data_IF_464514018287
#
_entry.id   IF_464514018287
#
_cell.length_a   1.000
_cell.length_b   1.000
_cell.length_c   1.000
_cell.angle_alpha   90.00
_cell.angle_beta   90.00
_cell.angle_gamma   90.00
#
_symmetry.space_group_name_H-M   'P 1'
#
loop_
_entity.id
_entity.type
_entity.pdbx_description
1 polymer ?
#
# COMPACT_ATOMS: atom_id res chain seq x y z
N UNK A 1 -40.57 64.03 26.89
CA UNK A 1 -40.23 63.07 27.93
C UNK A 1 -40.48 61.74 27.39
N UNK A 2 -39.64 60.71 27.44
CA UNK A 2 -39.50 59.03 27.09
C UNK A 2 -38.14 58.86 26.80
N UNK A 3 -37.35 58.78 27.88
CA UNK A 3 -36.35 57.92 27.58
C UNK A 3 -36.35 56.42 27.40
N UNK A 4 -36.10 56.22 26.16
CA UNK A 4 -35.80 54.92 25.46
C UNK A 4 -34.40 53.87 26.18
N UNK A 5 -33.71 53.62 26.79
CA UNK A 5 -32.66 52.83 27.05
C UNK A 5 -33.00 51.67 26.12
N UNK A 6 -31.27 52.04 25.06
CA UNK A 6 -31.20 50.82 24.29
C UNK A 6 -29.73 49.58 24.37
N UNK A 7 -30.72 48.29 25.26
CA UNK A 7 -29.75 47.46 25.59
C UNK A 7 -29.11 47.11 24.28
N UNK A 8 -27.72 47.24 24.72
CA UNK A 8 -27.02 46.21 23.18
C UNK A 8 -26.36 44.76 24.15
N UNK A 9 -27.03 43.85 23.18
CA UNK A 9 -26.80 42.57 23.84
C UNK A 9 -25.57 42.05 22.60
N UNK A 10 -24.60 42.04 23.32
CA UNK A 10 -23.41 41.66 22.68
C UNK A 10 -23.44 40.45 22.49
N UNK A 11 -23.78 39.31 21.53
CA UNK A 11 -23.31 38.24 21.62
C UNK A 11 -22.33 37.60 20.99
N UNK A 12 -21.94 37.22 22.29
CA UNK A 12 -20.11 36.44 21.95
C UNK A 12 -20.54 34.94 20.96
N UNK A 13 -19.85 35.08 19.56
CA UNK A 13 -20.29 34.01 19.19
C UNK A 13 -19.09 33.26 19.24
N UNK A 14 -18.83 31.97 20.25
CA UNK A 14 -18.05 31.03 20.40
C UNK A 14 -17.62 29.69 19.44
N UNK A 15 -16.82 30.35 18.27
CA UNK A 15 -16.12 29.64 17.06
C UNK A 15 -16.06 28.33 18.16
N UNK A 16 -16.35 27.29 18.58
CA UNK A 16 -15.22 26.14 19.13
C UNK A 16 -15.01 25.62 17.40
N UNK A 17 -13.91 25.10 17.32
CA UNK A 17 -12.82 24.61 16.55
C UNK A 17 -13.76 22.56 16.79
N UNK A 18 -14.36 22.35 16.37
CA UNK A 18 -14.61 20.75 16.33
C UNK A 18 -12.93 20.46 15.64
N UNK A 19 -12.15 19.93 16.31
CA UNK A 19 -11.46 18.90 16.16
C UNK A 19 -11.78 17.74 15.77
N UNK A 20 -12.32 17.41 13.90
CA UNK A 20 -12.76 16.33 13.26
C UNK A 20 -12.06 14.93 13.62
N UNK A 21 -12.57 13.87 15.39
CA UNK A 21 -11.95 12.60 15.45
C UNK A 21 -11.83 12.06 14.25
N UNK A 22 -11.04 11.58 13.71
CA UNK A 22 -11.12 10.60 12.99
C UNK A 22 -12.04 9.13 12.66
N UNK A 23 -12.98 9.30 12.18
CA UNK A 23 -14.45 8.25 12.38
C UNK A 23 -14.24 7.20 11.95
N UNK A 24 -13.87 6.24 13.23
CA UNK A 24 -13.03 4.92 12.99
C UNK A 24 -14.30 3.87 12.71
N UNK A 25 -15.35 4.40 12.48
CA UNK A 25 -16.61 3.80 11.89
C UNK A 25 -16.34 3.62 10.41
N UNK A 26 -15.65 4.14 9.67
CA UNK A 26 -15.68 4.08 8.28
C UNK A 26 -14.63 3.14 7.72
N UNK A 27 -14.69 1.92 8.62
CA UNK A 27 -14.31 0.96 7.89
C UNK A 27 -15.32 -0.81 7.55
N UNK A 28 -16.40 -0.22 6.82
CA UNK A 28 -17.29 -1.11 6.41
C UNK A 28 -16.67 -1.72 5.17
N UNK A 29 -17.27 -3.01 5.69
CA UNK A 29 -16.83 -3.56 4.29
C UNK A 29 -17.71 -3.54 3.21
N UNK A 30 -17.23 -2.77 2.16
CA UNK A 30 -17.48 -2.27 0.81
C UNK A 30 -17.58 -2.96 -0.27
N UNK A 31 -18.51 -3.51 -1.04
CA UNK A 31 -18.66 -4.19 -2.36
C UNK A 31 -18.28 -3.61 -3.56
N UNK A 32 -17.78 -2.47 -3.46
CA UNK A 32 -17.02 -1.64 -4.18
C UNK A 32 -15.94 -1.32 -4.28
N UNK A 33 -14.96 -2.15 -2.97
CA UNK A 33 -13.90 -1.66 -2.80
C UNK A 33 -12.75 -2.29 -4.19
N UNK A 34 -12.09 -1.09 -4.67
CA UNK A 34 -11.05 -1.78 -5.66
C UNK A 34 -10.28 -2.65 -5.36
N UNK A 35 -10.25 -3.51 -4.24
CA UNK A 35 -9.01 -4.28 -4.14
C UNK A 35 -8.70 -5.68 -4.84
N UNK A 36 -9.93 -6.07 -6.04
CA UNK A 36 -9.88 -7.06 -6.64
C UNK A 36 -10.57 -7.07 -7.62
N UNK A 37 -9.66 -7.65 -8.93
CA UNK A 37 -10.39 -8.15 -10.11
C UNK A 37 -9.85 -8.92 -10.67
N UNK A 38 -10.67 -9.58 -12.00
CA UNK A 38 -10.51 -10.65 -12.44
C UNK A 38 -10.50 -11.07 -13.76
N UNK A 39 -8.96 -11.91 -14.18
CA UNK A 39 -8.62 -11.79 -15.15
C UNK A 39 -9.10 -13.35 -16.11
N UNK A 40 -9.22 -13.33 -17.52
CA UNK A 40 -8.89 -14.35 -17.83
C UNK A 40 -8.06 -15.22 -18.07
N UNK A 41 -7.80 -16.29 -17.55
CA UNK A 41 -6.17 -17.68 -17.71
C UNK A 41 -6.58 -18.03 -16.55
N UNK A 42 -5.24 -18.79 -16.25
CA UNK A 42 -4.54 -20.14 -15.18
C UNK A 42 -4.23 -19.32 -13.92
N UNK A 43 -4.49 -19.28 -12.81
CA UNK A 43 -3.68 -19.02 -11.82
C UNK A 43 -2.07 -18.62 -12.36
N UNK A 44 -1.21 -19.28 -12.44
CA UNK A 44 0.18 -19.62 -12.77
C UNK A 44 0.00 -18.04 -13.61
N UNK A 45 -0.42 -18.58 -15.01
CA UNK A 45 -0.36 -17.23 -16.12
C UNK A 45 -0.80 -15.61 -15.28
N UNK A 46 -1.78 -15.33 -14.66
CA UNK A 46 -2.38 -14.54 -13.73
C UNK A 46 -1.12 -13.78 -12.74
N UNK A 47 -0.52 -14.74 -11.95
CA UNK A 47 0.26 -14.43 -11.50
C UNK A 47 1.50 -14.18 -11.63
N UNK A 48 2.40 -15.03 -12.80
CA UNK A 48 3.09 -14.43 -13.12
C UNK A 48 3.21 -12.94 -14.04
N UNK A 49 1.84 -12.36 -14.49
CA UNK A 49 1.87 -11.46 -15.26
C UNK A 49 2.02 -10.25 -13.74
N UNK A 50 1.15 -10.57 -13.21
CA UNK A 50 1.33 -9.26 -11.25
C UNK A 50 3.11 -9.62 -11.54
N UNK A 51 3.32 -10.52 -11.33
CA UNK A 51 4.74 -10.96 -10.76
C UNK A 51 5.53 -9.72 -11.58
N UNK A 52 5.36 -9.64 -12.87
CA UNK A 52 6.18 -8.71 -13.77
C UNK A 52 5.61 -7.50 -14.11
N UNK A 53 4.27 -6.88 -13.81
CA UNK A 53 3.58 -5.90 -13.25
C UNK A 53 4.54 -4.83 -12.45
N UNK A 54 4.55 -5.95 -11.09
CA UNK A 54 5.52 -5.01 -10.26
C UNK A 54 6.84 -4.83 -10.70
N UNK A 55 7.38 -6.13 -11.57
CA UNK A 55 9.11 -5.70 -11.43
C UNK A 55 9.44 -5.11 -12.50
N UNK A 56 8.25 -4.31 -13.05
CA UNK A 56 8.63 -3.58 -14.21
C UNK A 56 8.28 -2.31 -13.35
N UNK A 57 7.57 -1.69 -12.93
CA UNK A 57 7.40 -0.50 -12.00
C UNK A 57 8.65 0.20 -10.86
N UNK A 58 9.67 -0.98 -10.92
CA UNK A 58 11.14 -1.12 -10.04
C UNK A 58 10.28 -1.55 -8.44
N UNK A 59 9.40 -2.87 -8.03
CA UNK A 59 9.54 -2.90 -7.15
C UNK A 59 10.25 -4.50 -6.72
N UNK A 60 11.08 -4.70 -5.51
CA UNK A 60 11.58 -5.41 -5.09
C UNK A 60 10.74 -6.36 -4.66
N UNK A 61 10.65 -7.56 -5.42
CA UNK A 61 9.78 -9.11 -4.59
C UNK A 61 10.73 -9.83 -3.61
N UNK A 62 9.87 -9.97 -2.69
CA UNK A 62 10.32 -10.85 -1.29
C UNK A 62 9.91 -12.24 -2.02
N UNK A 63 10.57 -13.35 -0.97
CA UNK A 63 10.75 -14.49 -1.81
C UNK A 63 9.39 -15.31 -1.73
N UNK A 64 8.61 -15.81 -2.47
CA UNK A 64 7.06 -16.28 -1.99
C UNK A 64 7.61 -17.46 -0.66
N UNK A 65 6.41 -16.54 0.26
CA UNK A 65 5.95 -17.55 1.42
C UNK A 65 5.63 -19.05 1.09
N UNK A 66 5.38 -19.99 1.94
CA UNK A 66 4.15 -21.04 2.02
C UNK A 66 3.13 -20.51 1.49
N UNK A 67 2.02 -19.43 1.87
CA UNK A 67 1.31 -18.24 1.91
C UNK A 67 0.63 -18.46 0.08
N UNK A 68 1.49 -18.40 -0.67
CA UNK A 68 1.07 -17.76 -2.00
C UNK A 68 0.82 -16.25 -2.10
N UNK A 69 1.51 -15.85 -1.34
CA UNK A 69 1.13 -14.14 -0.87
C UNK A 69 2.71 -13.35 -1.61
N UNK A 70 2.42 -12.74 -2.54
CA UNK A 70 3.23 -11.95 -3.57
C UNK A 70 3.29 -11.00 -3.16
N UNK A 71 4.42 -10.69 -2.23
CA UNK A 71 5.05 -9.24 -1.33
C UNK A 71 5.79 -8.49 -2.64
N UNK A 72 5.45 -7.15 -2.56
CA UNK A 72 6.25 -6.39 -3.63
C UNK A 72 6.59 -5.05 -2.44
N UNK A 73 8.04 -4.34 -2.78
CA UNK A 73 8.17 -3.09 -2.20
C UNK A 73 9.19 -2.12 -2.74
N UNK A 74 8.81 -1.03 -2.65
CA UNK A 74 9.60 0.08 -3.18
C UNK A 74 9.63 1.36 -2.50
N UNK A 75 10.95 2.02 -2.19
CA UNK A 75 11.11 2.87 -1.89
C UNK A 75 11.88 4.34 -2.54
N UNK A 76 11.25 5.09 -1.75
CA UNK A 76 11.67 6.52 -2.35
C UNK A 76 11.99 7.41 -1.09
N UNK A 77 12.82 8.27 -1.25
CA UNK A 77 13.74 9.36 -0.47
C UNK A 77 13.16 10.63 -1.12
N UNK A 78 12.48 11.37 -0.87
CA UNK A 78 11.89 12.85 -1.15
C UNK A 78 12.85 13.90 -0.92
N UNK A 79 13.39 13.55 0.13
CA UNK A 79 14.62 14.52 0.42
C UNK A 79 15.31 13.87 1.92
N UNK A 80 16.54 14.05 2.10
CA UNK A 80 17.15 13.31 3.17
C UNK A 80 16.71 13.24 4.60
N UNK A 81 15.16 13.96 4.94
CA UNK A 81 14.74 13.58 6.29
C UNK A 81 13.68 12.75 6.07
N UNK A 82 13.26 12.24 4.85
CA UNK A 82 11.88 11.46 4.93
C UNK A 82 11.88 10.20 4.07
N UNK A 83 11.65 9.24 4.07
CA UNK A 83 11.82 7.89 3.45
C UNK A 83 10.17 7.43 3.40
N UNK A 84 9.63 7.27 2.28
CA UNK A 84 8.40 6.77 2.08
C UNK A 84 8.76 5.40 1.40
N UNK A 85 7.92 4.15 1.43
CA UNK A 85 8.00 2.62 1.42
C UNK A 85 6.40 2.52 1.05
N UNK A 86 6.57 2.07 -0.44
CA UNK A 86 5.15 1.51 -1.02
C UNK A 86 5.10 0.25 -1.01
N UNK A 87 4.49 -0.54 0.11
CA UNK A 87 4.17 -2.21 0.00
C UNK A 87 3.03 -3.00 -0.82
N UNK A 88 3.04 -3.83 -1.87
CA UNK A 88 1.97 -4.17 -2.03
C UNK A 88 2.08 -5.65 -1.75
N UNK A 89 0.89 -6.38 -1.55
CA UNK A 89 0.45 -7.32 -1.19
C UNK A 89 -0.52 -7.79 -2.39
N UNK A 90 -0.34 -9.47 -2.45
CA UNK A 90 -1.36 -9.23 -3.91
C UNK A 90 -1.14 -11.12 -4.14
N UNK A 91 -2.28 -11.77 -4.05
CA UNK A 91 -2.78 -12.97 -4.05
C UNK A 91 -3.59 -13.20 -5.36
N UNK A 92 -3.14 -14.57 -5.82
CA UNK A 92 -4.13 -14.98 -6.92
C UNK A 92 -5.01 -16.16 -6.52
N UNK A 93 -6.39 -16.12 -7.27
CA UNK A 93 -6.88 -17.08 -6.82
C UNK A 93 -7.33 -18.17 -8.32
N UNK A 94 -7.49 -19.75 -8.34
CA UNK A 94 -8.07 -19.57 -9.25
C UNK A 94 -9.39 -20.06 -9.34
N UNK A 95 -10.55 -19.45 -10.26
CA UNK A 95 -11.97 -19.80 -10.44
C UNK A 95 -12.05 -21.19 -10.99
N UNK A 96 -13.28 -21.53 -11.14
CA UNK A 96 -13.34 -23.01 -11.83
C UNK A 96 -13.43 -22.67 -13.38
N UNK A 97 -13.76 -21.41 -13.83
CA UNK A 97 -14.29 -21.44 -15.04
C UNK A 97 -13.82 -20.86 -16.14
N UNK A 98 -11.94 -21.54 -16.19
CA UNK A 98 -11.13 -20.69 -16.96
C UNK A 98 -10.46 -19.10 -16.61
N UNK A 99 -10.98 -18.52 -15.48
CA UNK A 99 -10.71 -17.08 -14.77
C UNK A 99 -9.64 -17.04 -13.78
N UNK A 100 -9.20 -16.07 -13.44
CA UNK A 100 -8.47 -16.14 -11.93
C UNK A 100 -8.95 -14.57 -11.46
N UNK A 101 -9.02 -14.21 -10.36
CA UNK A 101 -8.80 -13.44 -9.28
C UNK A 101 -7.55 -13.07 -8.93
N UNK A 102 -7.61 -11.74 -8.90
CA UNK A 102 -6.25 -11.07 -8.48
C UNK A 102 -6.47 -10.34 -6.98
N UNK A 103 -6.38 -10.67 -5.55
CA UNK A 103 -6.27 -9.42 -4.76
C UNK A 103 -5.27 -8.77 -4.44
N UNK A 104 -5.15 -7.35 -4.43
CA UNK A 104 -4.24 -6.57 -3.87
C UNK A 104 -4.22 -5.93 -2.91
N UNK A 105 -3.54 -5.28 -1.60
CA UNK A 105 -3.88 -4.75 -0.73
C UNK A 105 -2.29 -3.71 -0.94
N UNK A 106 -2.43 -2.59 -1.15
CA UNK A 106 -0.86 -1.41 -1.03
C UNK A 106 -0.68 -0.13 0.08
N UNK A 107 -0.01 -0.31 0.70
CA UNK A 107 0.29 0.24 2.00
C UNK A 107 1.00 1.32 1.50
N UNK A 108 0.94 2.82 2.64
CA UNK A 108 2.61 3.41 1.81
C UNK A 108 2.86 3.74 3.63
N UNK A 109 4.24 3.87 3.90
CA UNK A 109 4.82 3.98 5.13
C UNK A 109 5.69 5.37 4.92
N UNK A 110 5.75 5.83 5.66
CA UNK A 110 6.26 7.32 6.10
C UNK A 110 7.06 7.23 7.26
N UNK A 111 8.68 7.05 6.79
CA UNK A 111 9.55 6.99 8.08
C UNK A 111 10.58 8.33 8.18
N UNK A 112 10.44 9.33 9.12
CA UNK A 112 11.91 10.41 9.07
C UNK A 112 12.89 10.21 10.40
N UNK A 113 13.84 10.76 10.01
CA UNK A 113 14.81 10.77 10.87
C UNK A 113 14.71 12.13 11.69
N UNK A 114 14.47 11.12 13.04
CA UNK A 114 14.34 11.28 14.51
C UNK A 114 15.55 11.48 15.23
N UNK A 115 15.84 12.71 16.36
CA UNK A 115 16.88 12.52 17.48
C UNK A 115 16.22 12.04 18.65
N UNK A 116 16.98 11.18 18.68
CA UNK A 116 16.75 10.26 20.32
C UNK A 116 17.85 10.90 21.24
N UNK A 117 17.21 11.17 22.31
CA UNK A 117 17.69 11.43 23.53
C UNK A 117 18.25 10.57 23.92
N UNK A 118 19.60 10.18 24.21
CA UNK A 118 19.95 8.77 24.92
C UNK A 118 20.75 9.23 26.16
N UNK A 119 19.78 8.42 27.11
CA UNK A 119 19.98 8.93 28.68
C UNK A 119 20.76 7.74 28.94
N UNK A 120 21.89 7.44 29.44
CA UNK A 120 22.64 6.75 30.58
C UNK A 120 22.73 6.47 32.01
N UNK A 121 21.19 5.45 32.48
CA UNK A 121 21.06 5.69 34.13
C UNK A 121 22.16 4.31 35.01
N UNK A 122 23.23 5.34 35.41
CA UNK A 122 24.37 4.55 36.47
C UNK A 122 23.16 4.72 37.81
N UNK A 123 23.04 3.10 37.99
CA UNK A 123 22.28 2.77 39.46
C UNK A 123 23.73 2.29 40.32
N UNK A 124 23.65 2.95 41.49
CA UNK A 124 24.49 2.83 42.44
C UNK A 124 23.78 2.62 43.85
N UNK A 125 23.27 1.54 44.31
CA UNK A 125 22.34 1.06 45.36
C UNK A 125 21.02 2.01 44.95
N UNK A 126 19.47 2.34 45.86
CA UNK A 126 18.81 2.85 45.96
C UNK A 126 18.74 4.09 45.20
N UNK A 127 19.50 4.54 44.45
CA UNK A 127 19.63 5.76 43.88
C UNK A 127 20.08 5.94 42.30
N UNK A 128 19.04 6.04 41.19
CA UNK A 128 19.26 6.05 39.92
C UNK A 128 19.79 7.33 39.01
N UNK A 129 20.87 7.62 38.87
CA UNK A 129 20.95 9.55 38.29
C UNK A 129 21.29 8.34 36.98
N UNK A 130 20.68 9.46 36.19
CA UNK A 130 19.86 9.41 34.81
C UNK A 130 20.67 10.62 34.19
N UNK A 131 21.84 10.18 33.30
CA UNK A 131 22.99 11.51 32.95
C UNK A 131 22.33 11.19 31.29
N UNK A 132 22.13 12.12 30.91
CA UNK A 132 22.33 12.42 28.99
C UNK A 132 23.55 12.05 28.67
N UNK A 133 23.49 11.00 27.70
CA UNK A 133 25.04 10.46 26.78
C UNK A 133 24.75 10.90 25.50
N UNK A 134 24.19 11.61 24.99
CA UNK A 134 24.12 11.60 23.60
C UNK A 134 23.12 11.67 22.57
N UNK A 135 23.07 11.91 21.61
CA UNK A 135 21.66 12.31 20.68
C UNK A 135 22.20 11.00 19.20
N UNK A 136 21.47 10.36 19.28
CA UNK A 136 21.53 9.32 18.16
C UNK A 136 20.42 9.74 17.46
N UNK A 137 20.54 10.15 15.50
CA UNK A 137 19.70 9.78 14.50
C UNK A 137 19.30 8.60 14.65
N UNK A 138 17.79 8.55 14.57
CA UNK A 138 17.13 6.85 13.73
C UNK A 138 16.09 7.18 13.25
N UNK A 139 15.48 6.84 12.23
CA UNK A 139 14.60 6.56 11.20
C UNK A 139 13.71 5.96 12.04
N UNK A 140 12.07 6.79 12.45
CA UNK A 140 11.33 6.08 13.17
C UNK A 140 10.14 6.38 12.22
N UNK A 141 9.36 5.12 12.23
CA UNK A 141 7.98 5.12 11.27
C UNK A 141 7.08 6.70 11.80
N UNK A 142 6.62 7.32 10.76
CA UNK A 142 6.02 8.67 11.29
C UNK A 142 4.27 8.23 10.75
N UNK A 143 3.85 7.00 10.30
CA UNK A 143 2.63 7.20 9.31
C UNK A 143 2.55 6.16 8.99
N UNK A 144 1.64 5.27 8.88
CA UNK A 144 1.55 3.83 7.83
C UNK A 144 -0.01 4.06 7.48
N UNK A 145 -0.63 3.74 6.31
CA UNK A 145 -1.89 3.91 5.78
C UNK A 145 -1.94 2.33 4.52
N UNK A 146 -2.67 2.15 4.40
CA UNK A 146 -3.73 1.55 3.15
C UNK A 146 -4.40 2.59 2.59
N UNK A 147 -3.62 2.26 1.17
CA UNK A 147 -3.85 3.24 -0.17
C UNK A 147 -5.26 2.63 -0.51
N UNK A 148 -6.15 3.93 -0.55
CA UNK A 148 -7.61 3.46 -0.92
C UNK A 148 -7.94 4.24 -2.03
N UNK A 149 -7.20 4.94 -3.06
CA UNK A 149 -7.17 5.86 -4.13
C UNK A 149 -7.94 4.57 -5.37
N UNK A 150 -9.09 4.81 -6.16
CA UNK A 150 -9.22 3.84 -6.63
C UNK A 150 -8.66 3.68 -8.08
N UNK A 151 -7.84 5.04 -8.24
CA UNK A 151 -7.10 5.29 -9.60
C UNK A 151 -5.99 4.56 -9.86
N UNK A 152 -5.23 4.17 -8.49
CA UNK A 152 -3.92 3.76 -8.23
C UNK A 152 -4.60 2.30 -8.15
N UNK A 153 -5.17 1.61 -8.14
CA UNK A 153 -5.71 -0.04 -7.94
C UNK A 153 -6.04 -0.08 -9.88
N UNK A 154 -6.77 0.59 -10.57
CA UNK A 154 -7.18 0.72 -11.83
C UNK A 154 -6.02 0.79 -12.71
N UNK A 155 -5.44 2.01 -12.58
CA UNK A 155 -4.03 2.02 -13.19
C UNK A 155 -3.03 0.26 -12.79
N UNK A 156 -3.28 0.09 -11.61
CA UNK A 156 -2.11 -1.68 -11.63
C UNK A 156 -2.70 -2.63 -11.88
N UNK A 157 -4.08 -2.66 -12.02
CA UNK A 157 -5.06 -3.99 -12.76
C UNK A 157 -4.96 -3.59 -14.14
N UNK A 158 -4.49 -2.13 -14.91
CA UNK A 158 -4.56 -2.23 -16.13
C UNK A 158 -3.18 -2.79 -17.15
N UNK A 159 -2.22 -2.09 -15.79
CA UNK A 159 -1.04 -3.12 -16.20
C UNK A 159 -0.64 -4.23 -15.83
N UNK A 160 -1.49 -4.67 -14.97
CA UNK A 160 -1.55 -6.86 -15.14
C UNK A 160 -2.38 -6.95 -16.06
N UNK A 161 -2.88 -6.84 -16.57
CA UNK A 161 -4.13 -6.93 -18.27
C UNK A 161 -3.38 -7.02 -18.97
N UNK A 162 -2.33 -6.08 -18.89
CA UNK A 162 -1.35 -5.93 -20.28
C UNK A 162 -0.54 -7.10 -20.45
N UNK A 163 0.14 -7.51 -19.57
CA UNK A 163 0.73 -8.67 -19.44
C UNK A 163 0.49 -9.95 -19.42
N UNK A 164 -1.01 -10.23 -19.56
CA UNK A 164 -1.78 -11.46 -19.15
C UNK A 164 -2.50 -11.48 -20.61
N UNK A 165 -2.19 -10.69 -21.31
CA UNK A 165 -2.08 -10.39 -22.55
C UNK A 165 -1.35 -10.56 -23.22
N UNK A 166 0.06 -10.65 -23.07
CA UNK A 166 0.87 -11.02 -23.77
C UNK A 166 1.89 -12.21 -23.95
N UNK A 167 1.20 -12.78 -22.35
CA UNK A 167 1.53 -14.09 -21.99
C UNK A 167 0.74 -15.25 -23.36
N UNK A 168 -0.50 -14.79 -22.84
CA UNK A 168 -2.04 -15.63 -23.70
C UNK A 168 -0.97 -15.59 -25.88
N UNK A 169 -0.64 -14.04 -25.85
CA UNK A 169 -0.46 -14.39 -27.58
C UNK A 169 0.67 -15.09 -27.44
N UNK A 170 2.13 -15.03 -26.51
CA UNK A 170 3.09 -15.83 -26.57
C UNK A 170 2.69 -17.21 -26.75
N UNK A 171 1.65 -17.64 -25.68
CA UNK A 171 1.46 -19.06 -25.64
C UNK A 171 0.72 -19.48 -27.00
N UNK A 172 -0.18 -18.78 -27.39
CA UNK A 172 -0.88 -19.36 -28.90
C UNK A 172 0.34 -19.25 -29.91
N UNK A 173 1.15 -18.28 -29.70
CA UNK A 173 2.10 -18.61 -30.99
C UNK A 173 3.11 -19.92 -30.80
N UNK A 174 3.40 -20.15 -29.46
CA UNK A 174 3.67 -21.36 -29.27
C UNK A 174 3.47 -22.83 -29.61
N UNK A 175 1.87 -23.05 -29.31
CA UNK A 175 0.96 -23.91 -29.84
C UNK A 175 1.10 -24.16 -31.09
N UNK A 176 0.90 -22.62 -32.07
CA UNK A 176 0.52 -22.90 -33.66
C UNK A 176 2.24 -23.02 -34.40
N UNK A 177 3.48 -22.94 -33.42
CA UNK A 177 4.58 -23.32 -34.11
C UNK A 177 5.07 -24.52 -33.80
N UNK A 178 4.62 -25.38 -33.01
CA UNK A 178 4.28 -26.98 -32.03
C UNK A 178 3.51 -27.32 -33.70
N UNK A 179 2.15 -26.96 -33.34
CA UNK A 179 2.00 -27.95 -34.43
C UNK A 179 1.98 -27.76 -36.13
N UNK A 180 2.66 -26.75 -36.06
CA UNK A 180 3.51 -26.76 -37.84
C UNK A 180 4.70 -27.62 -37.78
N UNK A 181 5.72 -27.67 -36.70
CA UNK A 181 6.38 -29.15 -36.73
C UNK A 181 6.42 -30.46 -36.37
N UNK A 182 5.11 -30.25 -35.97
CA UNK A 182 4.33 -31.81 -35.91
C UNK A 182 3.63 -32.32 -37.58
N UNK A 183 3.42 -31.14 -37.96
CA UNK A 183 2.63 -31.30 -39.46
C UNK A 183 3.54 -31.56 -40.32
N UNK A 184 4.86 -31.31 -40.46
CA UNK A 184 5.89 -31.11 -40.89
C UNK A 184 7.38 -32.39 -41.02
N UNK A 185 7.14 -33.15 -39.81
CA UNK A 185 7.54 -34.37 -39.32
C UNK A 185 6.60 -36.01 -39.71
N UNK A 186 5.41 -35.51 -40.58
CA UNK A 186 4.48 -36.21 -41.28
C UNK A 186 4.71 -36.95 -42.51
#
# INVERSE_FOLDING_TARGET
>A
MRRCLAISAMALIVTGCATRKPDLAQQSISAAAPFSQTFKGSGDTVCWSVKRALLSQGYMLDRPGESGVLTGTRDFQPNPKLNVSYRLQTTCADNRDGTSIVFVTAEREQSQLQKMKQTTSLGVGPATLTMPSGSARVLGVVGRETIQDPDFYHSFFALVDRYVQQERLAEQNRQHTDDRQADANR
#
